data_IF_440954279975
#
_entry.id   IF_440954279975
#
_cell.length_a   1.000
_cell.length_b   1.000
_cell.length_c   1.000
_cell.angle_alpha   90.00
_cell.angle_beta   90.00
_cell.angle_gamma   90.00
#
_symmetry.space_group_name_H-M   'P 1'
#
loop_
_entity.id
_entity.type
_entity.pdbx_description
1 polymer ?
#
# COMPACT_ATOMS: atom_id res chain seq x y z
N UNK A 1 2.39 -9.79 7.90
CA UNK A 1 3.23 -9.10 7.78
C UNK A 1 4.68 -9.88 7.42
N UNK A 2 5.21 -10.04 6.52
CA UNK A 2 6.72 -10.76 6.55
C UNK A 2 7.40 -9.60 6.83
N UNK A 3 8.69 -9.59 7.08
CA UNK A 3 9.67 -8.98 7.19
C UNK A 3 10.24 -8.08 8.69
N UNK A 4 11.54 -7.21 8.78
CA UNK A 4 11.80 -7.12 9.96
C UNK A 4 11.04 -5.81 10.39
N UNK A 5 10.36 -4.66 9.51
CA UNK A 5 9.89 -3.56 9.58
C UNK A 5 8.63 -3.64 9.11
N UNK A 6 7.70 -2.84 9.07
CA UNK A 6 6.16 -2.36 8.81
C UNK A 6 6.00 -0.52 8.34
N UNK A 7 6.13 -0.51 7.07
CA UNK A 7 4.94 0.90 6.41
C UNK A 7 3.66 0.20 6.86
N UNK A 8 3.11 1.30 7.54
CA UNK A 8 1.63 1.72 7.31
C UNK A 8 1.33 2.91 6.53
N UNK A 9 0.14 2.67 5.28
CA UNK A 9 -0.30 3.63 4.08
C UNK A 9 -1.17 3.64 4.16
N UNK A 10 -1.70 4.73 4.77
CA UNK A 10 -3.68 4.80 5.00
C UNK A 10 -3.86 6.41 4.11
N UNK A 11 -4.64 6.19 3.31
CA UNK A 11 -5.38 7.34 2.22
C UNK A 11 -6.65 7.20 2.23
N UNK A 12 -7.58 7.79 2.42
CA UNK A 12 -8.92 8.30 2.18
C UNK A 12 -9.30 8.36 0.63
N UNK A 13 -9.86 7.31 0.18
CA UNK A 13 -10.00 6.99 -1.39
C UNK A 13 -11.49 7.10 -1.70
N UNK A 14 -11.68 7.81 -2.84
CA UNK A 14 -13.14 7.59 -3.20
C UNK A 14 -13.73 6.66 -3.78
N UNK A 15 -15.09 6.56 -3.13
CA UNK A 15 -15.85 5.08 -3.91
C UNK A 15 -16.72 5.86 -4.59
N UNK A 16 -17.45 5.08 -5.44
CA UNK A 16 -18.34 5.43 -6.22
C UNK A 16 -19.95 5.15 -6.00
N UNK A 17 -19.96 4.02 -5.22
CA UNK A 17 -21.31 3.54 -4.06
C UNK A 17 -20.56 3.16 -2.40
N UNK A 18 -21.49 2.90 -1.28
CA UNK A 18 -21.76 2.90 -0.23
C UNK A 18 -21.11 1.34 -0.16
N UNK A 19 -21.24 0.84 -1.02
CA UNK A 19 -20.55 -1.08 -1.52
C UNK A 19 -19.57 -0.90 -2.20
N UNK A 20 -18.95 0.35 -2.88
CA UNK A 20 -17.75 0.53 -3.73
C UNK A 20 -17.19 -1.04 -4.05
N UNK A 21 -17.28 -0.97 -5.71
CA UNK A 21 -16.59 -2.06 -6.44
C UNK A 21 -15.05 -2.26 -5.56
N UNK A 22 -14.29 -1.17 -5.60
CA UNK A 22 -13.36 -1.19 -4.81
C UNK A 22 -12.11 -1.16 -5.78
N UNK A 23 -11.00 -2.19 -5.05
CA UNK A 23 -9.84 -2.69 -5.35
C UNK A 23 -10.39 -4.16 -5.24
N UNK A 24 -10.73 -5.11 -6.20
CA UNK A 24 -10.89 -6.56 -5.99
C UNK A 24 -10.06 -7.43 -6.87
N UNK A 25 -8.77 -6.78 -6.37
CA UNK A 25 -7.52 -7.67 -6.67
C UNK A 25 -6.53 -8.76 -5.73
N UNK A 26 -5.66 -8.72 -5.32
CA UNK A 26 -5.16 -9.74 -4.33
C UNK A 26 -4.95 -8.87 -2.83
N UNK A 27 -5.67 -9.08 -1.93
CA UNK A 27 -5.62 -8.46 -0.59
C UNK A 27 -4.06 -8.64 0.19
N UNK A 28 -3.57 -9.63 -0.37
CA UNK A 28 -2.43 -10.01 0.20
C UNK A 28 -1.44 -10.30 -1.03
N UNK A 29 0.27 -9.93 -1.25
CA UNK A 29 1.17 -9.74 -2.34
C UNK A 29 1.96 -9.99 -1.81
N UNK A 30 2.73 -11.09 -2.23
CA UNK A 30 4.19 -11.22 -2.49
C UNK A 30 4.92 -10.74 -3.12
N UNK A 31 5.76 -9.72 -3.43
CA UNK A 31 6.24 -9.45 -4.62
C UNK A 31 7.62 -10.93 -5.24
N UNK A 32 7.90 -10.98 -6.51
CA UNK A 32 8.97 -11.97 -6.47
C UNK A 32 10.47 -11.74 -7.14
N UNK A 33 10.47 -10.14 -7.60
CA UNK A 33 10.94 -9.21 -8.19
C UNK A 33 11.62 -8.43 -6.93
N UNK A 34 11.62 -8.16 -6.33
CA UNK A 34 12.38 -7.32 -5.32
C UNK A 34 12.60 -7.94 -4.25
N UNK A 35 13.75 -7.52 -3.40
CA UNK A 35 14.13 -7.68 -2.03
C UNK A 35 13.94 -7.21 -1.26
N UNK A 36 13.11 -5.79 -1.59
CA UNK A 36 13.27 -4.33 -0.60
C UNK A 36 11.48 -4.76 0.44
N UNK A 37 10.80 -5.39 -0.56
CA UNK A 37 9.34 -4.98 -0.01
C UNK A 37 8.96 -6.99 -0.39
N UNK A 38 8.77 -7.58 1.06
CA UNK A 38 8.51 -8.92 1.22
C UNK A 38 6.89 -9.29 1.01
N UNK A 39 6.07 -7.83 1.36
CA UNK A 39 4.77 -8.48 1.79
C UNK A 39 4.02 -7.46 1.39
N UNK A 40 2.85 -6.96 0.89
CA UNK A 40 1.48 -5.86 0.75
C UNK A 40 0.49 -6.93 1.24
N UNK A 41 0.15 -6.14 2.41
CA UNK A 41 -1.20 -6.88 2.75
C UNK A 41 -2.40 -5.33 3.33
N UNK A 42 -3.50 -6.10 2.79
CA UNK A 42 -4.58 -4.91 2.91
C UNK A 42 -5.54 -5.24 3.97
N UNK A 43 -5.44 -4.15 5.18
CA UNK A 43 -5.45 -4.13 5.89
C UNK A 43 -7.14 -3.20 6.60
N UNK A 44 -7.36 -2.54 5.06
CA UNK A 44 -9.04 -1.81 5.30
C UNK A 44 -9.32 -1.42 4.00
N UNK A 45 -10.13 -1.50 3.54
CA UNK A 45 -10.97 -1.23 2.68
C UNK A 45 -12.55 -0.54 3.11
N UNK A 46 -12.95 0.31 3.95
CA UNK A 46 -14.27 0.30 4.62
C UNK A 46 -14.28 1.87 4.41
N UNK A 47 -16.03 2.20 4.18
CA UNK A 47 -16.08 3.62 4.24
C UNK A 47 -15.16 5.01 3.65
N UNK A 48 -14.59 4.48 2.75
CA UNK A 48 -13.89 5.51 2.04
C UNK A 48 -12.54 5.64 2.27
N UNK A 49 -12.28 4.99 3.60
CA UNK A 49 -10.89 4.62 3.79
C UNK A 49 -10.40 3.50 3.36
N UNK A 50 -9.09 3.65 2.84
CA UNK A 50 -8.13 2.36 2.63
C UNK A 50 -6.90 2.27 3.56
N UNK A 51 -6.46 0.92 3.97
CA UNK A 51 -5.19 0.50 4.55
C UNK A 51 -4.54 -0.36 3.75
N UNK A 52 -2.96 -0.31 3.76
CA UNK A 52 -1.61 -1.16 3.29
C UNK A 52 -1.28 -1.10 4.38
N UNK A 53 -0.93 -2.73 4.66
CA UNK A 53 0.73 -2.64 5.51
C UNK A 53 1.92 -3.24 4.82
N UNK A 54 2.60 -2.72 3.94
CA UNK A 54 4.21 -3.04 3.50
C UNK A 54 5.15 -3.57 4.38
N UNK A 55 5.09 -5.11 4.30
CA UNK A 55 6.87 -5.71 5.02
C UNK A 55 7.58 -5.66 4.07
N UNK A 56 8.79 -5.15 5.34
CA UNK A 56 10.11 -4.45 4.69
C UNK A 56 11.10 -5.38 5.38
N UNK A 57 11.80 -5.91 4.74
CA UNK A 57 13.40 -6.44 4.69
C UNK A 57 14.20 -5.68 6.26
N UNK A 58 13.96 -4.15 6.44
CA UNK A 58 14.26 -3.85 7.36
C UNK A 58 13.60 -2.19 7.29
N UNK A 59 13.81 -1.24 8.47
CA UNK A 59 13.73 -0.08 8.71
C UNK A 59 14.25 0.38 7.57
N UNK A 60 13.62 1.10 6.33
CA UNK A 60 13.81 2.01 5.60
C UNK A 60 13.58 3.53 5.23
N UNK A 61 13.84 4.39 5.19
CA UNK A 61 13.35 5.81 4.20
C UNK A 61 12.39 5.63 3.05
N UNK A 62 11.22 6.24 3.62
CA UNK A 62 10.54 6.68 2.09
C UNK A 62 10.46 8.06 1.75
N UNK A 63 9.50 8.04 0.58
CA UNK A 63 8.97 9.49 0.29
C UNK A 63 7.57 8.88 -0.23
N UNK A 64 6.80 10.13 0.11
CA UNK A 64 5.37 10.29 -0.54
C UNK A 64 5.00 11.39 -1.62
N UNK A 65 4.37 10.89 -2.47
CA UNK A 65 3.73 11.96 -3.74
C UNK A 65 2.36 11.59 -3.84
N UNK A 66 1.50 12.57 -4.21
CA UNK A 66 0.25 12.35 -5.05
C UNK A 66 0.43 13.04 -6.27
N UNK A 67 0.07 12.22 -7.28
CA UNK A 67 -0.24 12.32 -8.55
C UNK A 67 -1.37 12.83 -8.63
N UNK A 68 -1.87 13.55 -9.72
CA UNK A 68 -2.96 13.84 -10.24
C UNK A 68 -2.96 13.62 -12.05
N UNK A 69 -4.50 13.38 -12.06
CA UNK A 69 -4.61 13.05 -13.33
C UNK A 69 -4.09 11.59 -14.14
N UNK A 70 -4.05 10.41 -13.53
CA UNK A 70 -5.34 10.42 -12.56
C UNK A 70 -4.64 10.14 -11.36
N UNK A 71 -5.54 10.67 -10.27
CA UNK A 71 -5.70 10.80 -8.94
C UNK A 71 -4.37 9.57 -8.23
N UNK A 72 -3.54 8.95 -7.71
CA UNK A 72 -2.20 8.03 -7.60
C UNK A 72 -1.59 8.88 -6.24
N UNK A 73 -1.16 7.48 -5.01
CA UNK A 73 -0.87 7.69 -4.12
C UNK A 73 0.79 6.85 -4.43
N UNK A 74 1.90 7.87 -4.09
CA UNK A 74 3.18 6.45 -4.86
C UNK A 74 4.07 7.04 -3.35
N UNK A 75 4.56 5.59 -3.17
CA UNK A 75 5.40 5.48 -1.91
C UNK A 75 6.72 4.52 -2.47
N UNK A 76 7.81 5.73 -2.45
CA UNK A 76 9.37 5.32 -2.67
C UNK A 76 9.96 4.87 -1.41
N UNK A 77 10.17 3.42 -1.86
CA UNK A 77 11.19 2.93 -0.27
C UNK A 77 12.88 2.73 -0.87
N UNK A 78 13.61 3.17 -0.32
CA UNK A 78 14.85 3.39 -0.77
C UNK A 78 15.52 2.07 -0.54
N UNK A 79 16.38 1.70 -1.69
CA UNK A 79 17.09 0.10 -1.19
C UNK A 79 18.73 0.68 -0.53
N UNK A 80 18.96 1.58 0.24
CA UNK A 80 20.31 1.96 0.70
C UNK A 80 19.78 1.96 2.04
#
# INVERSE_FOLDING_TARGET
MAGDATLVVSAGAWMPNPDGDGYDGPRQIQPLNVETILELEQLENFEGMTAWAIGLDRERPFTVQWLENPARLVVDVALN
#
